data_IF_126150597225
#
_entry.id   IF_126150597225
#
_cell.length_a   1.000
_cell.length_b   1.000
_cell.length_c   1.000
_cell.angle_alpha   90.00
_cell.angle_beta   90.00
_cell.angle_gamma   90.00
#
_symmetry.space_group_name_H-M   'P 1'
#
loop_
_entity.id
_entity.type
_entity.pdbx_description
1 polymer ?
#
# COMPACT_ATOMS: atom_id res chain seq x y z
N UNK A 1 3.18 15.76 -3.53
CA UNK A 1 4.58 15.55 -3.31
C UNK A 1 4.94 14.89 -1.89
N UNK A 2 5.18 13.44 -1.95
CA UNK A 2 5.20 13.06 -0.16
C UNK A 2 6.81 12.50 -0.71
N UNK A 3 7.75 13.07 0.09
CA UNK A 3 8.98 12.63 0.19
C UNK A 3 9.25 11.36 1.08
N UNK A 4 10.38 10.52 0.71
CA UNK A 4 10.74 9.61 1.95
C UNK A 4 9.79 8.48 1.83
N UNK A 5 8.69 8.20 0.57
CA UNK A 5 8.18 7.44 0.37
C UNK A 5 8.15 6.11 0.13
N UNK A 6 8.01 5.31 1.05
CA UNK A 6 8.64 3.85 1.29
C UNK A 6 7.78 2.94 1.88
N UNK A 7 7.75 1.47 1.51
CA UNK A 7 7.22 0.76 1.90
C UNK A 7 8.32 -0.23 3.25
N UNK A 8 7.74 -0.53 4.31
CA UNK A 8 8.35 -1.58 5.58
C UNK A 8 7.59 -2.58 5.82
N UNK A 9 7.99 -3.54 6.49
CA UNK A 9 7.13 -4.38 7.35
C UNK A 9 6.51 -5.36 6.35
N UNK A 10 6.87 -5.48 5.31
CA UNK A 10 5.73 -6.48 4.06
C UNK A 10 5.87 -7.82 4.37
N UNK A 11 4.99 -8.14 4.31
CA UNK A 11 4.72 -10.03 5.48
C UNK A 11 4.16 -9.92 3.95
N UNK A 12 4.09 -11.25 3.94
CA UNK A 12 3.56 -12.03 2.19
C UNK A 12 3.04 -13.63 2.57
N UNK A 13 1.69 -13.75 2.13
CA UNK A 13 1.32 -15.36 2.02
C UNK A 13 0.63 -15.73 1.07
N UNK A 14 0.83 -16.94 0.90
CA UNK A 14 1.09 -17.72 -0.52
C UNK A 14 -0.98 -17.86 -0.58
N UNK A 15 -1.64 -17.69 -1.67
CA UNK A 15 -3.16 -17.87 -1.08
C UNK A 15 -3.17 -19.10 -2.37
N UNK A 16 -2.09 -20.23 -2.69
CA UNK A 16 -2.02 -21.17 -3.67
C UNK A 16 -2.54 -20.44 -5.08
N UNK A 17 -3.38 -19.29 -5.22
CA UNK A 17 -3.46 -19.07 -6.81
C UNK A 17 -3.26 -17.41 -6.81
N UNK A 18 -2.29 -17.11 -5.84
CA UNK A 18 -1.71 -15.47 -5.94
C UNK A 18 -0.91 -14.83 -4.30
N UNK A 19 -1.38 -13.94 -3.82
CA UNK A 19 -0.86 -13.40 -2.62
C UNK A 19 -1.66 -12.90 -1.84
N UNK A 20 -1.39 -12.98 -0.60
CA UNK A 20 -1.97 -11.45 0.43
C UNK A 20 -0.38 -10.65 0.50
N UNK A 21 -0.37 -9.43 0.54
CA UNK A 21 0.91 -8.80 1.05
C UNK A 21 0.53 -7.72 1.96
N UNK A 22 0.45 -7.83 3.17
CA UNK A 22 0.68 -6.73 4.50
C UNK A 22 1.83 -5.84 4.53
N UNK A 23 1.95 -4.42 4.45
CA UNK A 23 2.98 -3.13 4.90
C UNK A 23 2.54 -2.45 5.30
N UNK A 24 3.45 -1.48 5.63
CA UNK A 24 3.67 -0.09 5.58
C UNK A 24 3.96 1.16 4.74
N UNK A 25 3.35 1.93 4.66
CA UNK A 25 3.53 2.77 3.76
C UNK A 25 3.84 3.80 4.53
N UNK A 26 5.40 4.94 4.12
CA UNK A 26 5.76 5.64 4.95
C UNK A 26 6.22 6.62 4.25
N UNK A 27 6.14 8.05 4.51
CA UNK A 27 6.84 8.93 4.22
C UNK A 27 6.55 10.58 5.04
N UNK A 28 6.68 11.70 4.27
CA UNK A 28 6.67 12.75 4.81
C UNK A 28 6.01 13.58 3.86
N UNK A 29 4.32 14.14 4.41
CA UNK A 29 3.96 14.83 3.12
C UNK A 29 4.24 17.04 3.30
N UNK A 30 3.00 16.96 2.10
CA UNK A 30 4.16 18.08 1.72
C UNK A 30 3.83 19.07 3.33
N UNK A 31 2.91 19.18 3.58
CA UNK A 31 2.81 20.21 4.93
C UNK A 31 4.38 19.86 6.45
N UNK A 32 5.03 18.79 6.01
CA UNK A 32 6.17 18.42 7.07
C UNK A 32 5.30 16.79 8.05
N UNK A 33 4.08 16.56 8.13
CA UNK A 33 3.62 15.75 8.74
C UNK A 33 4.10 14.17 8.25
N UNK A 34 3.72 13.12 9.32
CA UNK A 34 4.62 12.14 9.12
C UNK A 34 3.19 10.82 8.25
N UNK A 35 3.39 10.64 6.78
CA UNK A 35 2.91 9.78 6.27
C UNK A 35 2.77 8.26 6.82
N UNK A 36 1.93 7.22 7.28
CA UNK A 36 2.07 6.29 7.86
C UNK A 36 0.40 5.38 7.65
N UNK A 37 0.73 4.92 6.87
CA UNK A 37 -0.57 3.95 6.54
C UNK A 37 -0.32 2.62 5.98
N UNK A 38 -1.23 1.82 6.77
CA UNK A 38 -1.21 0.44 6.62
C UNK A 38 -2.23 -0.03 5.52
N UNK A 39 -1.00 -0.92 4.29
CA UNK A 39 -1.82 -1.33 3.36
C UNK A 39 -1.90 -3.23 3.09
N UNK A 40 -2.88 -3.83 2.89
CA UNK A 40 -3.29 -4.79 2.79
C UNK A 40 -3.81 -5.29 0.90
N UNK A 41 -2.63 -5.78 0.30
CA UNK A 41 -2.56 -5.94 -1.18
C UNK A 41 -3.67 -7.89 -0.95
N UNK A 42 -4.34 -7.93 -1.81
CA UNK A 42 -4.76 -9.35 -2.24
C UNK A 42 -4.74 -9.42 -3.88
N UNK A 43 -3.68 -10.10 -4.78
CA UNK A 43 -3.69 -10.65 -5.40
C UNK A 43 -3.89 -11.73 -6.09
N UNK A 44 -4.34 -11.71 -7.64
CA UNK A 44 -4.15 -12.97 -8.23
C UNK A 44 -3.41 -13.23 -9.15
N UNK A 45 -2.84 -13.96 -9.47
CA UNK A 45 -1.61 -14.70 -10.44
C UNK A 45 -2.38 -15.67 -11.38
N UNK A 46 -2.06 -15.20 -12.63
CA UNK A 46 -2.14 -16.42 -13.62
C UNK A 46 -1.21 -15.99 -15.03
N UNK A 47 -0.46 -17.11 -14.95
CA UNK A 47 0.71 -17.48 -16.00
C UNK A 47 2.14 -16.32 -15.58
N UNK A 48 2.11 -16.45 -14.22
CA UNK A 48 3.43 -15.36 -14.10
C UNK A 48 3.06 -13.87 -13.69
N UNK A 49 2.06 -13.78 -14.09
CA UNK A 49 1.15 -12.21 -14.21
C UNK A 49 -0.04 -12.06 -12.69
N UNK A 50 0.07 -11.08 -12.22
CA UNK A 50 -0.54 -10.43 -11.87
C UNK A 50 -2.13 -9.73 -12.43
N UNK A 51 -3.16 -10.65 -12.38
CA UNK A 51 -4.43 -10.38 -13.02
C UNK A 51 -5.74 -9.68 -12.26
N UNK A 52 -5.20 -9.85 -11.30
CA UNK A 52 -6.45 -9.22 -10.39
C UNK A 52 -5.61 -8.66 -9.22
N UNK A 53 -5.84 -7.15 -8.50
CA UNK A 53 -5.19 -6.70 -7.21
C UNK A 53 -6.57 -5.92 -7.02
N UNK A 54 -6.41 -6.22 -5.06
CA UNK A 54 -7.36 -5.09 -4.86
C UNK A 54 -6.91 -4.99 -3.48
N UNK A 55 -6.54 -3.59 -3.27
CA UNK A 55 -5.88 -3.04 -1.97
C UNK A 55 -6.94 -2.63 -1.07
N UNK A 56 -6.51 -3.10 0.14
CA UNK A 56 -7.58 -2.51 1.26
C UNK A 56 -6.28 -1.76 2.40
N UNK A 57 -7.36 -0.24 2.57
CA UNK A 57 -6.63 0.54 3.60
C UNK A 57 -7.69 1.40 4.13
N UNK A 58 -7.03 1.78 5.61
CA UNK A 58 -8.12 2.65 6.19
C UNK A 58 -8.22 3.96 5.43
N UNK A 59 -8.94 4.32 4.87
CA UNK A 59 -9.15 6.00 4.31
C UNK A 59 -9.04 7.21 4.83
N UNK A 60 -9.72 7.20 6.24
CA UNK A 60 -9.38 8.18 7.07
C UNK A 60 -7.74 8.46 7.04
N UNK A 61 -7.06 7.43 7.56
CA UNK A 61 -5.64 7.69 7.80
C UNK A 61 -4.90 7.72 6.10
N UNK A 62 -5.54 7.54 4.88
CA UNK A 62 -5.34 7.86 3.93
C UNK A 62 -5.57 9.46 3.44
N UNK A 63 -6.25 10.15 4.38
CA UNK A 63 -6.51 11.10 3.70
C UNK A 63 -5.46 11.92 3.59
N UNK A 64 -3.91 12.52 3.82
CA UNK A 64 -3.15 13.35 3.65
C UNK A 64 -2.86 12.72 2.32
N UNK A 65 -2.09 11.54 2.28
CA UNK A 65 -1.96 10.77 0.72
C UNK A 65 -2.36 11.03 -0.15
N UNK A 66 -4.08 11.19 -0.17
CA UNK A 66 -5.26 11.37 -1.18
C UNK A 66 -4.86 12.94 -1.54
N UNK A 67 -5.03 13.93 -0.81
CA UNK A 67 -4.48 15.18 -0.96
C UNK A 67 -3.55 15.50 -1.74
N UNK A 68 -2.74 14.83 -1.74
CA UNK A 68 -1.43 14.67 -2.44
C UNK A 68 -1.04 14.52 -3.96
N UNK A 69 -1.94 13.14 -3.71
CA UNK A 69 -2.42 13.11 -5.68
C UNK A 69 -3.40 13.38 -6.21
N UNK A 70 -4.02 14.69 -5.68
CA UNK A 70 -4.99 15.18 -6.27
C UNK A 70 -3.94 16.73 -6.98
#
# INVERSE_FOLDING_TARGET
>A
VVSDFRYEDAIRSNTGNGFVEEHAIKGTLADGSELHLMACVVADVEDGKIVQLREYVDTAAATGLLAALS
#
